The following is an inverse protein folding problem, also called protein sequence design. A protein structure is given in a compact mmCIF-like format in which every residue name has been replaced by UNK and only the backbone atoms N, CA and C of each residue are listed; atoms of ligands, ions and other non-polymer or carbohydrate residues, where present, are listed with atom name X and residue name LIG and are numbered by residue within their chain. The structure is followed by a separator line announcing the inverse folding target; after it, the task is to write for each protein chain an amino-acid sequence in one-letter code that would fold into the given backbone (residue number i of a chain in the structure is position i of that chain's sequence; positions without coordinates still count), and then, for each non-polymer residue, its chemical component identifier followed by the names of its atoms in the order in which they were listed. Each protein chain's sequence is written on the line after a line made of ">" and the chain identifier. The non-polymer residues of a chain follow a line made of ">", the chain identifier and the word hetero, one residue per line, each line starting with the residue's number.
data_IF_818814087881
#
_entry.id   IF_818814087881
#
_cell.length_a   1.000
_cell.length_b   1.000
_cell.length_c   1.000
_cell.angle_alpha   90.00
_cell.angle_beta   90.00
_cell.angle_gamma   90.00
#
_symmetry.space_group_name_H-M   'P 1'
#
loop_
_entity.id
_entity.type
_entity.pdbx_description
1 polymer ?
#
# COMPACT_ATOMS: atom_id res chain seq x y z
N UNK A 1 0.83 -11.20 -6.70
CA UNK A 1 -0.14 -11.64 -6.28
C UNK A 1 -1.77 -10.79 -5.97
N UNK A 2 -2.09 -11.09 -7.29
CA UNK A 2 -3.65 -9.95 -8.00
C UNK A 2 -4.78 -11.10 -6.43
N UNK A 3 -4.44 -12.08 -5.58
CA UNK A 3 -5.56 -12.93 -4.49
C UNK A 3 -5.15 -12.42 -2.91
N UNK A 4 -3.72 -11.35 -3.00
CA UNK A 4 -3.82 -10.92 -1.22
C UNK A 4 -3.62 -9.76 -1.74
N UNK A 5 -4.05 -8.74 -1.58
CA UNK A 5 -3.63 -7.43 -2.26
C UNK A 5 -2.53 -7.08 -1.08
N UNK A 6 -1.32 -6.31 -0.88
CA UNK A 6 -0.86 -5.73 0.65
C UNK A 6 -1.56 -4.73 0.97
N UNK A 7 -1.56 -4.72 2.14
CA UNK A 7 -2.76 -3.61 2.75
C UNK A 7 -1.72 -2.35 3.17
N UNK A 8 -1.64 -0.96 3.23
CA UNK A 8 -1.13 0.15 3.41
C UNK A 8 0.07 0.23 4.57
N UNK A 9 -0.29 -0.55 5.73
CA UNK A 9 0.32 -1.24 6.65
C UNK A 9 1.72 -1.91 6.22
N UNK A 10 1.29 -2.94 5.54
CA UNK A 10 2.17 -3.99 5.23
C UNK A 10 3.16 -2.63 4.09
N UNK A 11 3.10 -2.28 2.94
CA UNK A 11 3.68 -1.10 2.57
C UNK A 11 4.19 -0.55 3.27
N UNK A 12 4.12 0.24 4.73
CA UNK A 12 4.60 0.87 5.48
C UNK A 12 5.79 0.29 5.80
N UNK A 13 5.45 -0.85 6.28
CA UNK A 13 6.60 -1.94 7.05
C UNK A 13 7.67 -2.45 6.28
N UNK A 14 7.40 -2.61 4.96
CA UNK A 14 7.99 -3.25 3.99
C UNK A 14 9.19 -1.74 3.50
N UNK A 15 8.53 -0.39 3.45
CA UNK A 15 9.56 0.97 3.28
C UNK A 15 10.50 1.24 4.43
N UNK A 16 9.63 0.99 5.87
CA UNK A 16 10.49 1.02 6.75
C UNK A 16 11.66 0.10 7.20
N UNK A 17 11.73 -1.19 6.65
CA UNK A 17 12.80 -2.40 6.57
C UNK A 17 13.97 -1.38 5.20
N UNK A 18 13.30 -1.16 4.58
CA UNK A 18 14.14 -0.63 3.56
C UNK A 18 15.35 0.53 4.27
N UNK A 19 14.75 0.95 4.73
CA UNK A 19 15.50 2.50 5.37
C UNK A 19 15.11 3.65 4.95
N UNK A 20 13.17 3.51 4.65
CA UNK A 20 12.55 4.54 4.63
C UNK A 20 11.13 4.87 5.55
N UNK A 21 11.49 5.41 6.59
CA UNK A 21 10.29 5.74 7.66
C UNK A 21 9.29 6.86 7.33
N UNK A 22 8.25 5.68 6.80
CA UNK A 22 7.42 6.33 6.00
C UNK A 22 5.80 5.24 6.75
N UNK A 23 5.05 6.58 7.36
CA UNK A 23 3.93 6.55 7.69
C UNK A 23 2.55 5.98 6.36
N UNK A 24 1.43 5.21 7.54
CA UNK A 24 0.34 4.29 6.65
C UNK A 24 -0.33 5.69 5.69
N UNK A 25 -0.42 7.07 6.82
CA UNK A 25 -0.66 7.98 5.72
C UNK A 25 -0.35 8.86 4.53
N UNK A 26 0.95 8.43 4.91
CA UNK A 26 2.28 9.03 3.45
C UNK A 26 1.83 8.01 2.24
N UNK A 27 1.13 6.52 2.98
CA UNK A 27 1.40 5.28 1.46
C UNK A 27 0.16 5.88 0.89
N UNK A 28 -1.06 6.02 1.62
CA UNK A 28 -2.64 5.98 1.63
C UNK A 28 -2.29 7.37 0.34
N UNK A 29 -1.93 8.50 0.85
CA UNK A 29 -2.00 9.61 0.17
C UNK A 29 -1.22 9.49 -1.27
N UNK A 30 0.09 8.90 -1.40
CA UNK A 30 0.74 8.49 -2.59
C UNK A 30 -0.10 7.29 -3.66
N UNK A 31 -1.00 6.38 -3.09
CA UNK A 31 -1.66 5.56 -3.58
C UNK A 31 -2.96 6.14 -4.31
N UNK A 32 -3.00 7.42 -3.81
CA UNK A 32 -4.49 8.27 -4.08
C UNK A 32 -3.74 9.03 -5.60
N UNK A 33 -2.59 9.49 -5.30
CA UNK A 33 -2.35 10.14 -6.13
C UNK A 33 -1.47 9.46 -7.46
N UNK A 34 -1.18 8.32 -7.61
CA UNK A 34 -0.72 7.36 -8.70
C UNK A 34 -2.36 6.67 -8.91
N UNK A 35 -3.57 7.14 -8.74
CA UNK A 35 -4.69 6.65 -8.79
C UNK A 35 -4.81 4.64 -8.49
N UNK A 36 -3.76 4.50 -7.64
CA UNK A 36 -4.22 2.76 -7.48
C UNK A 36 -4.95 2.49 -6.17
N UNK A 37 -6.20 1.65 -7.01
CA UNK A 37 -7.46 1.46 -5.69
C UNK A 37 -6.64 0.50 -4.57
N UNK A 38 -7.53 1.11 -3.43
CA UNK A 38 -6.99 -0.02 -2.23
C UNK A 38 -7.34 -1.48 -2.70
N UNK A 39 -6.48 -1.70 -1.47
CA UNK A 39 -6.12 -3.56 -1.86
C UNK A 39 -7.44 -3.98 -1.33
N UNK A 40 -9.00 -3.43 -0.66
CA UNK A 40 -10.35 -4.24 -0.99
C UNK A 40 -10.62 -3.85 -2.29
N UNK A 41 -10.54 -3.23 -3.56
CA UNK A 41 -11.16 -3.23 -4.31
C UNK A 41 -10.18 -4.33 -5.76
N UNK A 42 -9.19 -4.48 -4.97
CA UNK A 42 -8.29 -5.81 -6.07
C UNK A 42 -8.41 -7.17 -5.54
N UNK A 43 -10.05 -7.54 -4.86
CA UNK A 43 -10.23 -8.79 -4.58
C UNK A 43 -11.10 -9.37 -5.66
N UNK A 44 -11.43 -8.95 -6.96
CA UNK A 44 -12.70 -9.37 -7.76
C UNK A 44 -12.69 -9.12 -9.30
N UNK A 45 -11.28 -9.25 -9.47
CA UNK A 45 -10.29 -9.67 -11.16
C UNK A 45 -9.34 -10.90 -11.67
#
# INVERSE_FOLDING_TARGET
>A
NKQKPFSDDHLALLLKKEGYPIARRTVAKYREQLKIPVARLRRSI
#
